data_IF_802728020189
#
_entry.id   IF_802728020189
#
_cell.length_a   1.000
_cell.length_b   1.000
_cell.length_c   1.000
_cell.angle_alpha   90.00
_cell.angle_beta   90.00
_cell.angle_gamma   90.00
#
_symmetry.space_group_name_H-M   'P 1'
#
loop_
_entity.id
_entity.type
_entity.pdbx_description
1 polymer ?
#
# COMPACT_ATOMS: atom_id res chain seq x y z
N UNK A 1 -16.57 -1.24 -85.98
CA UNK A 1 -14.80 -1.26 -85.93
C UNK A 1 -14.89 -0.76 -84.86
N UNK A 2 -14.43 -1.46 -83.55
CA UNK A 2 -13.05 -1.48 -82.35
C UNK A 2 -14.11 -0.71 -81.10
N UNK A 3 -14.38 -1.90 -80.38
CA UNK A 3 -13.80 -2.27 -78.69
C UNK A 3 -13.33 -0.82 -78.11
N UNK A 4 -14.06 -0.22 -77.22
CA UNK A 4 -12.97 0.44 -75.95
C UNK A 4 -13.85 -0.11 -74.73
N UNK A 5 -13.46 -1.51 -73.88
CA UNK A 5 -13.83 -1.17 -72.53
C UNK A 5 -12.53 -0.63 -71.71
N UNK A 6 -13.70 0.44 -71.31
CA UNK A 6 -12.59 1.05 -70.09
C UNK A 6 -13.10 0.17 -69.23
N UNK A 7 -11.73 -0.92 -68.53
CA UNK A 7 -11.77 -0.95 -67.44
C UNK A 7 -11.81 -0.16 -66.08
N UNK A 8 -12.54 -0.10 -65.06
CA UNK A 8 -12.80 0.75 -63.75
C UNK A 8 -11.98 -0.21 -63.13
N UNK A 9 -10.73 0.37 -62.67
CA UNK A 9 -9.92 -0.38 -61.58
C UNK A 9 -10.42 0.41 -60.56
N UNK A 10 -10.91 -0.33 -59.50
CA UNK A 10 -11.54 0.29 -57.91
C UNK A 10 -10.15 -0.37 -57.24
N UNK A 11 -9.74 0.88 -57.02
CA UNK A 11 -8.74 0.60 -56.24
C UNK A 11 -9.49 0.52 -54.46
N UNK A 12 -9.34 -0.85 -54.23
CA UNK A 12 -9.80 -0.73 -52.58
C UNK A 12 -8.43 0.08 -51.74
N UNK A 13 -8.87 1.20 -51.41
CA UNK A 13 -8.31 1.98 -49.99
C UNK A 13 -9.01 1.23 -48.89
N UNK A 14 -7.62 0.02 -48.70
CA UNK A 14 -8.05 -0.80 -47.56
C UNK A 14 -7.55 0.72 -46.46
N UNK A 15 -8.44 0.96 -45.71
CA UNK A 15 -7.73 1.90 -44.05
C UNK A 15 -7.11 1.01 -43.39
N UNK A 16 -5.77 0.99 -43.33
CA UNK A 16 -4.54 0.23 -42.45
C UNK A 16 -5.00 1.11 -41.62
N UNK A 17 -5.52 0.90 -40.26
CA UNK A 17 -5.57 0.94 -39.22
C UNK A 17 -4.25 0.72 -38.55
N UNK A 18 -3.29 1.71 -38.09
CA UNK A 18 -2.11 1.40 -37.55
C UNK A 18 -2.31 1.30 -36.01
N UNK A 19 -1.86 0.10 -35.96
CA UNK A 19 -2.28 -0.32 -34.25
C UNK A 19 -0.48 0.15 -33.88
N UNK A 20 -0.94 0.65 -32.61
CA UNK A 20 0.77 1.12 -32.19
C UNK A 20 0.65 -0.12 -31.30
N UNK A 21 2.13 -0.33 -31.74
CA UNK A 21 2.78 -1.55 -30.58
C UNK A 21 2.37 -1.28 -28.70
N UNK A 22 1.97 -2.04 -28.18
CA UNK A 22 1.61 -2.43 -26.82
C UNK A 22 2.22 -2.93 -25.75
N UNK A 23 2.72 -2.48 -24.88
CA UNK A 23 3.70 -2.77 -23.87
C UNK A 23 2.62 -3.09 -22.33
N UNK A 24 3.15 -4.42 -21.88
CA UNK A 24 2.62 -3.98 -20.42
C UNK A 24 3.49 -4.67 -19.52
N UNK A 25 3.60 -4.49 -18.26
CA UNK A 25 4.20 -4.98 -17.47
C UNK A 25 3.57 -5.19 -15.77
N UNK A 26 4.07 -6.47 -15.50
CA UNK A 26 2.81 -6.97 -14.35
C UNK A 26 4.44 -7.80 -13.27
N UNK A 27 3.90 -7.92 -12.64
CA UNK A 27 3.09 -6.54 -11.09
C UNK A 27 3.76 -4.99 -11.43
N UNK A 28 3.20 -4.07 -10.85
CA UNK A 28 3.52 -2.96 -10.98
C UNK A 28 4.10 -2.66 -9.55
N UNK A 29 4.07 -3.34 -8.74
CA UNK A 29 5.37 -3.35 -7.56
C UNK A 29 5.90 -4.71 -7.09
N UNK A 30 6.74 -4.56 -7.07
CA UNK A 30 7.75 -6.09 -6.98
C UNK A 30 9.66 -5.50 -5.76
N UNK A 31 9.94 -6.97 -5.39
CA UNK A 31 10.79 -6.57 -4.40
C UNK A 31 11.96 -6.90 -5.34
N UNK A 32 13.32 -6.41 -4.70
CA UNK A 32 14.48 -6.60 -5.94
C UNK A 32 15.02 -7.55 -6.01
N UNK A 33 15.24 -8.04 -7.73
CA UNK A 33 15.52 -9.52 -7.93
C UNK A 33 13.67 -10.39 -8.21
N UNK A 34 13.17 -9.72 -8.04
CA UNK A 34 11.87 -10.66 -8.00
C UNK A 34 11.45 -10.62 -10.03
N UNK A 35 10.58 -11.42 -10.15
CA UNK A 35 10.08 -11.47 -11.34
C UNK A 35 9.07 -10.73 -12.17
N UNK A 36 9.26 -10.01 -13.05
CA UNK A 36 8.55 -9.13 -14.08
C UNK A 36 8.11 -9.87 -15.04
N UNK A 37 6.81 -9.94 -15.09
CA UNK A 37 6.07 -10.54 -16.45
C UNK A 37 5.75 -9.45 -17.33
N UNK A 38 6.34 -9.46 -18.69
CA UNK A 38 6.19 -8.57 -20.13
C UNK A 38 5.46 -9.14 -20.93
N UNK A 39 4.61 -8.55 -21.51
CA UNK A 39 3.88 -8.62 -22.27
C UNK A 39 3.59 -7.77 -23.48
N UNK A 40 3.95 -7.97 -24.97
CA UNK A 40 3.48 -7.30 -26.15
C UNK A 40 3.21 -7.53 -26.80
N UNK A 41 2.26 -6.93 -27.88
CA UNK A 41 1.69 -6.82 -29.02
C UNK A 41 2.00 -6.05 -30.16
N UNK A 42 0.79 -6.05 -31.63
CA UNK A 42 1.17 -4.72 -32.19
C UNK A 42 2.14 -4.55 -33.04
N UNK A 43 3.32 -5.23 -32.86
CA UNK A 43 4.34 -4.67 -33.92
C UNK A 43 3.79 -4.72 -35.27
N UNK A 44 4.37 -4.05 -36.01
CA UNK A 44 3.50 -3.84 -37.56
C UNK A 44 4.28 -4.76 -38.57
N UNK A 45 5.66 -4.52 -38.30
CA UNK A 45 7.15 -5.15 -39.03
C UNK A 45 8.21 -6.35 -37.99
N UNK A 46 7.24 -6.97 -37.29
CA UNK A 46 8.08 -7.57 -36.49
C UNK A 46 9.62 -8.24 -37.04
N UNK A 47 10.63 -7.81 -36.50
CA UNK A 47 12.04 -8.22 -36.48
C UNK A 47 12.78 -9.13 -36.06
N UNK A 48 13.55 -9.92 -36.01
CA UNK A 48 14.34 -10.87 -35.18
C UNK A 48 15.02 -10.05 -34.24
N UNK A 49 15.86 -8.52 -34.32
CA UNK A 49 15.99 -7.77 -33.31
C UNK A 49 14.96 -7.11 -32.75
N UNK A 50 13.86 -6.84 -33.09
CA UNK A 50 13.54 -6.05 -32.15
C UNK A 50 13.37 -6.18 -30.67
N UNK A 51 13.70 -5.87 -30.06
CA UNK A 51 13.89 -6.07 -28.12
C UNK A 51 13.54 -4.60 -27.32
N UNK A 52 13.30 -5.45 -26.36
CA UNK A 52 12.72 -5.11 -24.87
C UNK A 52 14.02 -4.59 -24.02
N UNK A 53 14.10 -3.60 -23.47
CA UNK A 53 14.91 -3.11 -22.23
C UNK A 53 14.01 -2.74 -20.97
N UNK A 54 14.79 -2.70 -19.87
CA UNK A 54 14.85 -2.19 -19.01
C UNK A 54 15.57 -1.15 -18.40
N UNK A 55 14.54 -0.14 -17.75
CA UNK A 55 14.89 1.37 -17.28
C UNK A 55 15.13 1.77 -16.16
N UNK A 56 15.84 2.85 -15.54
CA UNK A 56 15.54 3.30 -14.70
C UNK A 56 14.64 4.56 -15.09
N UNK A 57 13.11 4.93 -14.15
CA UNK A 57 12.65 5.38 -14.86
C UNK A 57 13.07 7.21 -15.43
N UNK A 58 12.82 7.87 -16.21
CA UNK A 58 13.64 8.86 -17.08
C UNK A 58 14.86 8.49 -17.13
N UNK A 59 15.28 7.87 -17.24
CA UNK A 59 17.32 7.67 -18.06
C UNK A 59 16.78 7.31 -19.71
N UNK A 60 18.12 7.91 -20.30
CA UNK A 60 18.14 7.59 -21.24
C UNK A 60 18.01 6.66 -22.42
N UNK A 61 17.33 6.26 -23.41
CA UNK A 61 16.96 4.98 -24.63
C UNK A 61 18.41 4.25 -24.50
N UNK A 62 19.39 4.87 -24.43
CA UNK A 62 20.79 3.93 -24.48
C UNK A 62 21.73 3.38 -23.09
N UNK A 63 20.75 3.63 -21.82
CA UNK A 63 21.08 3.20 -20.55
C UNK A 63 19.94 2.17 -19.97
N UNK A 64 20.10 0.83 -21.09
CA UNK A 64 19.30 0.26 -20.32
C UNK A 64 20.47 -0.82 -19.42
N UNK A 65 19.27 -1.56 -18.30
CA UNK A 65 19.68 -2.42 -17.03
C UNK A 65 20.31 -3.41 -17.61
N UNK A 66 18.77 -4.19 -18.66
CA UNK A 66 18.72 -5.65 -19.16
C UNK A 66 17.76 -5.61 -20.28
N UNK A 67 17.78 -6.69 -21.04
CA UNK A 67 17.25 -6.38 -22.75
C UNK A 67 17.09 -7.68 -22.85
N UNK A 68 15.85 -8.21 -23.81
CA UNK A 68 15.72 -9.45 -24.29
C UNK A 68 15.24 -8.79 -25.44
N UNK A 69 15.41 -9.89 -26.89
CA UNK A 69 14.76 -9.92 -28.18
C UNK A 69 13.45 -10.55 -27.99
N UNK A 70 12.34 -10.11 -28.87
CA UNK A 70 11.02 -10.29 -29.19
C UNK A 70 11.23 -11.54 -30.33
N UNK A 71 12.08 -11.76 -31.00
CA UNK A 71 12.74 -12.70 -31.87
C UNK A 71 11.46 -13.01 -33.10
N UNK A 72 11.53 -11.79 -33.78
CA UNK A 72 10.22 -11.51 -34.51
C UNK A 72 8.77 -12.05 -34.17
N UNK A 73 8.71 -11.94 -32.89
CA UNK A 73 7.56 -12.33 -32.36
C UNK A 73 6.72 -11.00 -32.07
N UNK A 74 5.48 -10.49 -33.51
CA UNK A 74 4.53 -9.50 -33.03
C UNK A 74 4.10 -9.04 -31.78
N UNK A 75 3.93 -10.68 -31.10
CA UNK A 75 2.96 -10.08 -29.58
C UNK A 75 3.55 -11.83 -28.79
N UNK A 76 3.71 -11.05 -27.93
CA UNK A 76 3.99 -12.42 -26.79
C UNK A 76 4.33 -12.13 -25.49
N UNK A 77 4.88 -12.92 -24.41
CA UNK A 77 5.64 -12.67 -23.39
C UNK A 77 6.86 -13.11 -22.92
N UNK A 78 7.09 -12.35 -21.72
CA UNK A 78 8.93 -12.76 -21.33
C UNK A 78 9.17 -12.47 -19.69
N UNK A 79 9.79 -12.83 -19.53
CA UNK A 79 10.26 -12.40 -18.03
C UNK A 79 11.28 -11.97 -17.96
N UNK A 80 11.54 -10.35 -16.74
CA UNK A 80 12.36 -10.18 -16.91
C UNK A 80 12.63 -10.12 -15.08
N UNK A 81 14.25 -9.99 -14.74
CA UNK A 81 14.07 -9.71 -13.16
C UNK A 81 14.68 -8.26 -13.10
N UNK A 82 13.82 -7.75 -11.81
CA UNK A 82 13.77 -6.60 -11.05
C UNK A 82 15.22 -6.12 -10.65
N UNK A 83 15.05 -5.11 -10.72
CA UNK A 83 16.79 -4.63 -10.69
C UNK A 83 17.01 -4.54 -8.64
N UNK A 84 18.21 -4.53 -8.19
CA UNK A 84 18.48 -4.78 -7.38
C UNK A 84 18.71 -3.40 -6.00
N UNK A 85 18.31 -2.79 -7.23
CA UNK A 85 18.28 -0.99 -6.76
C UNK A 85 17.08 -1.05 -6.18
N UNK A 86 16.02 -0.36 -5.57
CA UNK A 86 14.83 0.39 -5.26
C UNK A 86 14.77 1.57 -6.12
N UNK A 87 13.76 1.93 -6.23
CA UNK A 87 13.05 3.11 -7.57
C UNK A 87 11.73 2.87 -8.57
N UNK A 88 11.77 3.62 -9.56
CA UNK A 88 10.76 3.35 -10.16
C UNK A 88 11.26 3.22 -11.73
N UNK A 89 10.96 2.16 -12.27
CA UNK A 89 11.38 1.44 -13.47
C UNK A 89 10.47 1.49 -14.65
N UNK A 90 10.54 1.47 -15.84
CA UNK A 90 9.74 0.92 -16.90
C UNK A 90 10.79 0.33 -18.35
N UNK A 91 9.43 -0.33 -18.60
CA UNK A 91 9.81 -1.26 -19.51
C UNK A 91 10.25 -0.68 -21.51
N UNK A 92 10.55 -0.69 -21.80
CA UNK A 92 10.49 -0.13 -23.83
C UNK A 92 10.70 -1.01 -24.37
N UNK A 93 10.38 -1.38 -25.68
CA UNK A 93 10.04 -2.00 -26.62
C UNK A 93 10.58 -1.02 -28.02
N UNK A 94 11.96 -1.40 -28.91
CA UNK A 94 12.63 -1.02 -29.89
C UNK A 94 12.51 -1.55 -30.56
N UNK A 95 13.10 -0.95 -32.35
CA UNK A 95 12.79 -1.89 -33.45
C UNK A 95 14.42 -1.65 -33.78
N UNK A 96 14.43 -3.32 -34.61
CA UNK A 96 15.33 -3.70 -35.25
C UNK A 96 16.95 -3.11 -34.26
N UNK A 97 17.19 -3.62 -33.60
CA UNK A 97 18.45 -3.37 -32.81
C UNK A 97 18.62 -1.69 -32.81
N UNK A 98 17.71 -1.20 -33.15
CA UNK A 98 17.30 0.70 -32.97
C UNK A 98 17.81 0.50 -31.69
N UNK A 99 17.22 2.02 -31.63
CA UNK A 99 16.50 2.98 -30.23
C UNK A 99 15.24 3.83 -31.00
N UNK A 100 14.20 3.17 -31.99
CA UNK A 100 13.31 3.68 -32.65
C UNK A 100 12.48 3.04 -31.48
N UNK A 101 11.88 3.79 -30.30
CA UNK A 101 10.90 3.31 -29.13
C UNK A 101 9.44 2.97 -30.08
N UNK A 102 8.91 1.55 -29.65
CA UNK A 102 7.99 1.51 -30.59
C UNK A 102 6.79 1.38 -29.20
N UNK A 103 7.08 1.56 -28.01
CA UNK A 103 6.17 1.21 -27.22
C UNK A 103 6.77 1.49 -25.25
N UNK A 104 5.97 1.43 -24.72
CA UNK A 104 6.47 1.74 -22.89
C UNK A 104 5.56 1.11 -22.22
N UNK A 105 6.22 0.02 -21.06
CA UNK A 105 4.94 -0.32 -20.36
C UNK A 105 4.67 1.19 -19.40
N UNK A 106 3.80 0.41 -18.29
CA UNK A 106 3.57 1.36 -17.30
C UNK A 106 4.67 1.30 -16.48
N UNK A 107 4.99 1.93 -15.34
CA UNK A 107 5.66 2.38 -14.08
C UNK A 107 5.51 0.89 -13.49
N UNK A 108 6.81 0.19 -12.92
CA UNK A 108 6.70 -0.92 -12.06
C UNK A 108 8.12 -0.17 -10.88
N UNK A 109 7.22 -0.20 -9.58
CA UNK A 109 8.37 -0.02 -8.47
C UNK A 109 9.24 -1.05 -7.65
N UNK A 110 10.34 -1.08 -8.17
CA UNK A 110 11.05 -1.98 -7.11
C UNK A 110 11.33 -1.11 -5.71
N UNK A 111 10.55 -1.83 -4.63
CA UNK A 111 10.93 -1.30 -3.31
C UNK A 111 11.59 -2.60 -2.57
N UNK A 112 12.27 -2.44 -1.72
CA UNK A 112 12.73 -3.06 -0.86
C UNK A 112 11.34 -3.23 0.33
N UNK A 113 10.91 -4.59 0.60
CA UNK A 113 10.08 -4.21 1.52
C UNK A 113 10.76 -3.80 2.40
N UNK A 114 10.04 -3.06 3.21
CA UNK A 114 10.63 -2.04 4.09
C UNK A 114 11.24 -3.34 4.98
N UNK A 115 12.34 -3.05 5.75
CA UNK A 115 12.95 -4.20 6.23
C UNK A 115 12.48 -4.77 6.84
N UNK A 116 11.44 -6.15 6.40
CA UNK A 116 10.85 -6.67 7.33
C UNK A 116 12.00 -8.19 8.19
N UNK A 117 12.31 -7.49 8.94
CA UNK A 117 12.91 -8.19 10.30
C UNK A 117 11.79 -9.12 10.69
N UNK A 118 12.08 -10.00 10.46
CA UNK A 118 11.14 -11.31 11.38
C UNK A 118 11.66 -11.58 12.67
N UNK A 119 12.77 -10.18 13.20
CA UNK A 119 12.95 -9.91 14.59
C UNK A 119 11.96 -9.72 15.33
N UNK A 120 11.75 -10.32 16.11
CA UNK A 120 10.39 -9.67 17.36
C UNK A 120 10.69 -8.60 17.76
N UNK A 121 9.43 -7.39 17.60
CA UNK A 121 9.75 -6.22 17.96
C UNK A 121 9.47 -6.38 19.60
N UNK A 122 10.37 -6.13 20.67
CA UNK A 122 10.01 -5.92 21.82
C UNK A 122 8.58 -5.20 21.93
N UNK A 123 7.46 -6.19 22.29
CA UNK A 123 6.62 -5.51 23.33
C UNK A 123 5.50 -6.15 21.77
N UNK A 124 5.45 -6.61 20.78
CA UNK A 124 4.87 -7.03 19.65
C UNK A 124 4.64 -8.95 19.51
N UNK A 125 3.77 -9.29 20.02
CA UNK A 125 3.70 -10.58 20.58
C UNK A 125 2.40 -10.98 19.49
N UNK A 126 3.10 -12.16 18.28
CA UNK A 126 1.42 -12.98 17.71
C UNK A 126 1.35 -14.34 18.79
N UNK A 127 -0.11 -14.35 19.29
CA UNK A 127 -0.63 -15.84 20.30
C UNK A 127 -2.12 -15.64 20.17
N UNK A 128 -2.14 -17.10 19.74
CA UNK A 128 -3.58 -17.49 19.41
C UNK A 128 -4.49 -16.86 18.28
N UNK A 129 -3.74 -16.17 17.70
CA UNK A 129 -4.30 -15.15 16.42
C UNK A 129 -4.72 -13.82 16.60
N UNK A 130 -4.62 -13.12 17.89
CA UNK A 130 -4.16 -12.25 18.49
C UNK A 130 -2.60 -11.23 18.16
N UNK A 131 -2.97 -10.15 18.03
CA UNK A 131 -1.47 -9.64 17.84
C UNK A 131 -2.10 -8.55 19.41
N UNK A 132 -0.56 -8.84 20.32
CA UNK A 132 -0.79 -7.80 21.74
C UNK A 132 0.62 -7.07 21.35
N UNK A 133 0.16 -5.89 21.52
CA UNK A 133 1.19 -4.67 21.11
C UNK A 133 1.26 -3.86 22.72
N UNK A 134 2.29 -3.83 23.10
CA UNK A 134 2.89 -3.40 24.67
C UNK A 134 3.88 -2.10 24.15
N UNK A 135 3.55 -0.89 24.38
CA UNK A 135 4.40 0.35 24.20
C UNK A 135 5.82 -0.07 25.08
N UNK A 136 6.86 0.38 24.42
CA UNK A 136 8.23 -0.02 25.10
C UNK A 136 8.95 1.36 26.01
N UNK A 137 8.26 2.32 25.65
CA UNK A 137 8.74 3.73 26.32
C UNK A 137 7.49 4.37 26.86
N UNK A 138 8.29 4.58 28.57
CA UNK A 138 7.31 5.70 29.41
C UNK A 138 6.18 6.38 28.52
N UNK A 139 6.42 7.16 27.53
CA UNK A 139 5.99 8.31 26.46
C UNK A 139 6.52 8.18 25.32
N UNK A 140 5.34 8.68 24.07
CA UNK A 140 6.04 8.76 23.01
C UNK A 140 5.98 7.78 22.36
N UNK A 141 5.26 6.76 22.36
CA UNK A 141 5.23 5.76 21.76
C UNK A 141 4.74 5.98 19.96
N UNK A 142 5.15 5.29 19.41
CA UNK A 142 4.17 5.17 17.69
C UNK A 142 3.88 3.76 17.29
N UNK A 143 2.61 3.41 17.25
CA UNK A 143 2.53 2.28 17.04
C UNK A 143 1.39 2.36 15.84
N UNK A 144 1.72 1.62 14.78
CA UNK A 144 1.19 1.80 13.28
C UNK A 144 0.26 0.02 12.81
N UNK A 145 -0.69 0.11 12.75
CA UNK A 145 -1.00 -1.16 11.90
C UNK A 145 -1.96 -0.46 10.45
N UNK A 146 -1.38 -1.89 9.79
CA UNK A 146 -1.89 -2.00 8.26
C UNK A 146 -2.05 -3.39 7.43
N UNK A 147 -2.56 -3.17 6.64
CA UNK A 147 -2.83 -4.48 5.61
C UNK A 147 -2.08 -4.54 4.12
N UNK A 148 -1.00 -5.02 4.02
CA UNK A 148 -0.54 -5.13 2.86
C UNK A 148 -0.41 -6.74 2.04
N UNK A 149 -1.28 -6.44 1.08
CA UNK A 149 -1.38 -7.85 0.75
C UNK A 149 -2.31 -8.44 1.32
N UNK A 150 -1.73 -10.00 1.61
CA UNK A 150 -1.77 -11.21 2.52
C UNK A 150 -1.01 -10.90 4.00
N UNK A 151 -0.57 -9.88 3.88
CA UNK A 151 0.12 -9.48 5.28
C UNK A 151 -0.24 -8.45 6.14
N UNK A 152 -0.21 -8.50 7.13
CA UNK A 152 -0.55 -7.46 8.54
C UNK A 152 0.43 -7.12 9.02
N UNK A 153 1.65 -5.75 8.55
CA UNK A 153 2.17 -5.08 9.18
C UNK A 153 1.96 -4.40 10.35
N UNK A 154 2.99 -4.32 11.60
CA UNK A 154 2.58 -3.94 12.77
C UNK A 154 3.92 -3.01 12.94
N UNK A 155 3.86 -1.59 13.31
CA UNK A 155 4.92 -1.15 13.29
C UNK A 155 5.03 -0.25 15.06
N UNK A 156 6.01 -0.33 15.57
CA UNK A 156 6.29 -0.22 17.05
C UNK A 156 7.36 0.72 16.97
N UNK A 157 7.87 2.32 17.30
CA UNK A 157 8.87 2.88 17.57
C UNK A 157 9.74 2.67 16.42
N UNK A 158 9.07 2.86 15.10
CA UNK A 158 10.15 2.85 14.10
C UNK A 158 10.65 1.38 13.60
N UNK A 159 10.42 0.28 14.03
CA UNK A 159 10.76 -1.25 14.03
C UNK A 159 9.13 -1.45 13.62
N UNK A 160 9.12 -2.53 12.65
CA UNK A 160 8.15 -3.25 11.85
C UNK A 160 8.88 -4.89 11.76
N UNK A 161 7.53 -5.45 11.67
CA UNK A 161 6.77 -6.85 11.59
C UNK A 161 5.73 -7.44 11.18
N UNK A 162 5.91 -8.26 9.87
CA UNK A 162 4.70 -8.32 9.12
C UNK A 162 4.30 -10.15 9.71
N UNK A 163 2.97 -10.27 9.81
CA UNK A 163 2.50 -11.75 10.01
C UNK A 163 1.10 -12.21 8.83
N UNK A 164 1.01 -12.72 8.57
CA UNK A 164 0.37 -13.71 7.30
C UNK A 164 -1.29 -13.20 7.98
N UNK A 165 -2.16 -12.68 7.13
CA UNK A 165 -3.72 -12.38 7.46
C UNK A 165 -4.43 -13.28 7.84
N UNK A 166 -3.77 -14.75 7.00
CA UNK A 166 -4.49 -16.05 7.96
C UNK A 166 -4.35 -16.49 9.41
N UNK A 167 -2.92 -15.61 9.83
CA UNK A 167 -2.60 -16.28 10.97
C UNK A 167 -3.41 -14.90 12.02
N UNK A 168 -3.79 -14.29 11.47
CA UNK A 168 -4.10 -12.70 12.21
C UNK A 168 -5.60 -12.92 12.51
N UNK A 169 -6.53 -12.15 13.68
CA UNK A 169 -7.68 -12.76 13.96
C UNK A 169 -8.38 -10.84 14.59
N UNK A 170 -7.68 -10.24 15.39
CA UNK A 170 -7.11 -9.23 16.10
C UNK A 170 -5.86 -8.93 16.75
N UNK A 171 -6.24 -7.78 17.08
CA UNK A 171 -5.15 -6.71 17.95
C UNK A 171 -5.43 -6.45 19.29
N UNK A 172 -4.52 -6.20 20.37
CA UNK A 172 -4.80 -5.10 21.39
C UNK A 172 -3.43 -4.31 21.41
N UNK A 173 -3.58 -3.07 21.83
CA UNK A 173 -2.74 -2.02 22.60
C UNK A 173 -2.83 -1.86 23.36
N UNK A 174 -1.40 -1.53 24.29
CA UNK A 174 -1.29 -0.88 25.42
C UNK A 174 -0.33 -0.17 25.61
N UNK A 175 -0.55 1.41 25.80
CA UNK A 175 0.45 2.61 25.52
C UNK A 175 0.82 2.65 26.75
N UNK A 176 2.27 3.59 26.76
CA UNK A 176 3.13 4.11 28.17
C UNK A 176 2.37 4.85 29.10
N UNK A 177 2.54 5.04 30.35
CA UNK A 177 1.86 5.57 31.36
C UNK A 177 2.26 6.96 30.76
N UNK A 178 3.29 7.54 30.36
CA UNK A 178 3.66 8.91 30.28
C UNK A 178 2.81 9.85 29.50
N UNK A 179 1.84 9.13 28.49
CA UNK A 179 1.38 10.04 27.44
C UNK A 179 2.20 10.42 26.28
N UNK A 180 1.16 11.07 25.69
CA UNK A 180 1.75 11.19 23.89
C UNK A 180 2.26 10.43 23.57
N UNK A 181 1.42 9.32 23.43
CA UNK A 181 1.21 7.63 22.43
C UNK A 181 -0.03 8.22 21.70
N UNK A 182 0.99 7.69 20.22
CA UNK A 182 0.22 7.92 18.77
C UNK A 182 -0.44 6.17 18.58
N UNK A 183 -1.56 5.86 17.90
CA UNK A 183 -2.06 5.08 17.80
C UNK A 183 -2.66 4.41 15.98
N UNK A 184 -2.70 4.56 15.16
CA UNK A 184 -3.18 4.35 14.54
C UNK A 184 -3.60 2.96 13.57
N UNK A 185 -4.52 2.50 12.97
CA UNK A 185 -5.00 1.22 12.38
C UNK A 185 -5.78 1.52 10.66
N UNK A 186 -5.28 0.91 9.76
CA UNK A 186 -5.99 0.93 8.44
C UNK A 186 -6.13 -0.51 8.25
N UNK A 187 -6.52 -1.10 9.05
CA UNK A 187 -7.03 -2.66 9.55
C UNK A 187 -8.13 -2.80 9.35
N UNK A 188 -8.80 -3.79 8.53
CA UNK A 188 -10.22 -4.51 9.36
C UNK A 188 -10.60 -5.39 10.64
N UNK A 189 -9.74 -5.64 11.25
CA UNK A 189 -9.20 -6.58 12.21
C UNK A 189 -9.89 -5.73 13.58
N UNK A 190 -10.52 -6.83 14.02
CA UNK A 190 -11.06 -6.28 15.67
C UNK A 190 -9.86 -6.41 16.93
N UNK A 191 -10.27 -5.22 17.05
CA UNK A 191 -9.35 -4.56 18.04
C UNK A 191 -9.71 -3.98 19.54
N UNK A 192 -8.94 -4.15 20.55
CA UNK A 192 -9.05 -3.35 21.98
C UNK A 192 -7.99 -2.34 22.39
N UNK A 193 -8.27 -0.95 22.96
CA UNK A 193 -7.23 -0.27 22.98
C UNK A 193 -7.02 0.01 24.39
N UNK A 194 -5.83 0.35 25.47
CA UNK A 194 -5.80 0.88 26.54
C UNK A 194 -4.63 2.06 25.98
N UNK A 195 -5.10 3.73 26.40
CA UNK A 195 -4.34 4.51 26.49
C UNK A 195 -4.24 4.98 27.81
N UNK A 196 -2.87 5.19 28.31
CA UNK A 196 -2.14 5.62 29.68
C UNK A 196 -1.65 7.16 29.50
N UNK A 197 -1.96 7.92 30.27
CA UNK A 197 -1.17 9.27 30.68
C UNK A 197 -2.37 10.28 29.62
N UNK A 198 -1.50 11.29 29.65
CA UNK A 198 -2.39 12.54 28.90
C UNK A 198 -1.77 12.74 27.35
N UNK A 199 -2.62 13.52 26.67
CA UNK A 199 -1.80 14.14 24.87
C UNK A 199 -1.80 12.70 23.75
N UNK A 200 -2.85 11.69 24.27
CA UNK A 200 -2.98 10.61 23.57
C UNK A 200 -3.35 10.83 22.16
N UNK A 201 -3.43 9.77 20.79
CA UNK A 201 -3.53 10.22 19.81
C UNK A 201 -4.27 8.84 18.98
N UNK A 202 -5.53 8.77 18.77
CA UNK A 202 -5.92 7.69 18.38
C UNK A 202 -6.77 8.02 17.09
N UNK A 203 -6.35 7.22 15.97
CA UNK A 203 -6.89 7.44 14.17
C UNK A 203 -7.00 6.29 13.39
N UNK A 204 -8.38 6.58 12.95
CA UNK A 204 -8.53 5.02 12.33
C UNK A 204 -9.13 5.05 10.76
N UNK A 205 -9.05 4.28 10.07
CA UNK A 205 -10.05 4.42 8.94
C UNK A 205 -10.70 2.50 9.18
N UNK A 206 -12.47 2.36 8.66
CA UNK A 206 -12.33 0.64 8.41
C UNK A 206 -13.13 -0.10 9.61
N UNK A 207 -12.59 -0.76 10.32
CA UNK A 207 -13.24 -1.71 11.21
C UNK A 207 -14.19 -1.68 12.17
N UNK A 208 -14.28 -2.64 13.05
CA UNK A 208 -14.59 -2.50 14.49
C UNK A 208 -13.98 -2.83 15.60
N UNK A 209 -13.73 -1.95 16.66
CA UNK A 209 -13.34 -2.07 17.89
C UNK A 209 -14.19 -2.79 18.96
N UNK A 210 -13.92 -3.68 19.78
CA UNK A 210 -14.15 -3.73 20.91
C UNK A 210 -14.36 -2.64 22.11
N UNK A 211 -13.57 -2.48 22.57
CA UNK A 211 -13.30 -1.76 23.46
C UNK A 211 -12.06 -0.51 23.68
N UNK A 212 -12.12 0.68 23.33
CA UNK A 212 -10.98 1.45 23.72
C UNK A 212 -11.46 2.63 25.01
N UNK A 213 -10.33 2.51 26.60
CA UNK A 213 -9.70 2.98 27.08
C UNK A 213 -8.97 4.04 26.96
N UNK A 214 -9.47 5.55 27.36
CA UNK A 214 -8.13 6.68 27.72
C UNK A 214 -8.66 7.11 28.73
N UNK A 215 -7.36 7.04 29.29
CA UNK A 215 -7.11 7.15 30.86
C UNK A 215 -6.25 8.46 30.57
N UNK A 216 -6.45 9.96 31.61
CA UNK A 216 -5.71 10.56 31.62
C UNK A 216 -6.16 11.89 30.55
N UNK A 217 -5.55 13.10 30.31
CA UNK A 217 -6.56 13.93 29.74
C UNK A 217 -6.10 14.29 28.61
N UNK A 218 -6.55 15.39 27.55
CA UNK A 218 -6.40 15.94 26.33
C UNK A 218 -5.85 14.83 25.62
N UNK A 219 -6.59 13.75 25.47
CA UNK A 219 -6.77 12.59 24.26
C UNK A 219 -7.62 12.97 23.17
N UNK A 220 -7.13 12.47 21.93
CA UNK A 220 -7.87 13.09 20.92
C UNK A 220 -7.97 11.23 20.19
N UNK A 221 -9.31 11.38 19.93
CA UNK A 221 -10.45 9.82 19.04
C UNK A 221 -10.94 10.43 18.52
N UNK A 222 -10.37 9.41 16.99
CA UNK A 222 -11.47 9.62 15.97
C UNK A 222 -11.54 7.79 15.37
N UNK A 223 -12.68 7.24 15.23
CA UNK A 223 -12.78 5.96 14.85
C UNK A 223 -13.90 6.40 13.76
N UNK A 224 -13.21 5.48 12.70
CA UNK A 224 -14.31 5.30 11.73
C UNK A 224 -15.53 3.87 11.50
N UNK A 225 -15.20 3.32 12.75
CA UNK A 225 -16.38 1.95 12.77
C UNK A 225 -17.12 1.92 14.37
N UNK A 226 -17.55 0.56 14.86
CA UNK A 226 -18.51 0.55 15.86
C UNK A 226 -17.21 0.46 16.92
N UNK A 227 -17.36 1.19 18.28
CA UNK A 227 -16.33 1.04 19.46
C UNK A 227 -17.52 1.76 20.71
N UNK A 228 -16.81 0.63 21.68
CA UNK A 228 -16.80 1.33 22.85
C UNK A 228 -15.96 2.16 23.47
N UNK A 229 -16.42 3.56 23.78
CA UNK A 229 -15.25 4.66 24.36
C UNK A 229 -15.39 4.66 25.35
N UNK A 230 -14.36 4.07 26.83
CA UNK A 230 -14.39 4.62 28.11
C UNK A 230 -13.35 5.55 28.27
N UNK A 231 -13.40 7.04 28.62
CA UNK A 231 -12.18 7.91 29.26
C UNK A 231 -12.69 8.30 30.59
N UNK A 232 -11.31 8.46 31.06
CA UNK A 232 -11.28 8.58 32.39
C UNK A 232 -10.22 9.71 32.25
N UNK A 233 -10.64 11.04 33.33
CA UNK A 233 -10.16 11.86 33.94
C UNK A 233 -8.77 11.82 34.77
N UNK A 234 -7.62 11.86 35.11
CA UNK A 234 -7.37 12.05 36.38
C UNK A 234 -6.69 13.28 37.42
N UNK A 235 -7.55 13.42 38.14
CA UNK A 235 -7.35 14.98 38.77
C UNK A 235 -8.73 15.25 39.09
N UNK A 236 -8.85 16.67 39.56
CA UNK A 236 -9.78 17.47 39.76
C UNK A 236 -10.66 17.98 38.47
N UNK A 237 -11.68 17.68 37.89
CA UNK A 237 -12.46 18.36 37.09
C UNK A 237 -12.36 19.81 36.62
N UNK A 238 -11.67 20.02 35.48
CA UNK A 238 -11.00 21.31 34.85
C UNK A 238 -12.39 21.37 33.25
N UNK A 239 -13.17 22.05 32.70
CA UNK A 239 -13.41 22.39 31.91
C UNK A 239 -12.65 22.34 30.39
N UNK A 240 -11.45 23.13 30.70
CA UNK A 240 -10.12 23.20 29.95
C UNK A 240 -9.14 22.01 29.46
N UNK A 241 -10.02 21.05 30.69
CA UNK A 241 -9.21 19.69 30.54
C UNK A 241 -9.63 18.28 29.97
N UNK A 242 -10.48 18.50 29.46
CA UNK A 242 -11.43 17.38 28.64
C UNK A 242 -10.59 16.74 27.46
N UNK A 243 -10.81 15.66 27.37
CA UNK A 243 -10.48 14.84 26.35
C UNK A 243 -10.97 15.74 24.93
N UNK A 244 -10.32 16.06 24.17
CA UNK A 244 -10.74 17.09 22.95
C UNK A 244 -11.15 17.03 22.51
N UNK A 245 -11.55 16.16 21.90
CA UNK A 245 -12.13 15.52 20.35
C UNK A 245 -12.36 13.62 20.32
N UNK A 246 -13.01 13.80 21.35
CA UNK A 246 -14.32 12.38 20.75
C UNK A 246 -15.26 12.45 19.64
N UNK A 247 -14.23 12.66 18.57
CA UNK A 247 -15.17 12.54 17.46
C UNK A 247 -15.41 11.40 16.63
N UNK A 248 -16.81 10.91 16.55
CA UNK A 248 -17.60 9.92 16.53
C UNK A 248 -18.72 10.12 15.30
N UNK A 249 -18.21 10.10 13.95
CA UNK A 249 -18.73 10.53 12.75
C UNK A 249 -20.07 9.11 12.63
N UNK A 250 -19.91 7.92 13.13
CA UNK A 250 -20.76 7.05 12.98
C UNK A 250 -22.19 6.80 13.95
N UNK A 251 -23.34 6.05 13.99
CA UNK A 251 -24.20 5.93 14.09
C UNK A 251 -23.95 4.99 15.63
N UNK A 252 -23.06 4.17 15.48
CA UNK A 252 -22.69 2.81 16.01
C UNK A 252 -21.82 2.93 16.42
N UNK A 253 -21.36 4.06 17.29
CA UNK A 253 -20.17 4.04 18.86
C UNK A 253 -20.74 4.48 19.72
N UNK A 254 -20.36 3.97 21.44
CA UNK A 254 -21.24 4.42 22.20
C UNK A 254 -20.19 4.83 22.81
N UNK A 255 -19.65 5.94 23.21
CA UNK A 255 -18.91 6.76 24.18
C UNK A 255 -19.54 7.17 25.49
N UNK A 256 -18.81 6.11 26.84
CA UNK A 256 -19.34 6.74 28.12
C UNK A 256 -17.91 7.27 28.39
N UNK A 257 -18.19 8.68 29.40
CA UNK A 257 -17.41 9.85 29.62
C UNK A 257 -17.71 9.45 31.31
N UNK A 258 -16.44 9.29 32.14
CA UNK A 258 -16.71 9.24 33.67
C UNK A 258 -15.70 10.29 34.09
N UNK A 259 -16.17 10.64 35.22
CA UNK A 259 -15.38 11.40 36.32
C UNK A 259 -15.74 11.28 37.39
N UNK A 260 -14.84 12.27 38.48
CA UNK A 260 -15.57 11.61 39.82
C UNK A 260 -17.06 11.68 39.99
N UNK A 261 -17.41 12.60 39.80
CA UNK A 261 -19.06 13.42 39.73
C UNK A 261 -20.34 12.46 39.09
N UNK A 262 -20.10 11.59 38.28
CA UNK A 262 -20.88 10.41 37.37
C UNK A 262 -20.91 10.42 35.66
N UNK A 263 -21.93 9.87 35.42
CA UNK A 263 -22.17 8.92 34.07
C UNK A 263 -22.65 10.15 33.21
N UNK A 264 -21.74 10.50 32.09
CA UNK A 264 -22.11 11.48 31.30
C UNK A 264 -22.73 10.68 29.59
N UNK A 265 -23.34 10.54 28.65
CA UNK A 265 -23.95 10.37 27.45
C UNK A 265 -23.94 11.16 26.60
N UNK A 266 -23.11 11.02 25.51
CA UNK A 266 -23.38 11.76 24.20
C UNK A 266 -23.95 10.53 23.10
#
# INVERSE_FOLDING_TARGET
MKSLLVSAAFLLSSIVTLQAAELAATPATVAPGAAITVSWSGIEAATNTDWIGLYAAGADDYQFQSWIYTYAAASGTTTFLAPTTPGSYDLRLFANDGYGRLASSGTVTVATADSETNDPIPGVVLSYGQINITATEHSHNVANLTTEGDQVRVSLNGRSVTFPTSEVSSFSYMSGAGGWDSFTDDTDLNGSLTMLGGHNSVIRAGGVFGVVYLLGNDNYCRIGGSAYVYSYLEGSYDPSNTNRDVVVPSPTVWAYFYDLRGFYFI
#
